data_IF_042453317678
#
_entry.id   IF_042453317678
#
_cell.length_a   1.000
_cell.length_b   1.000
_cell.length_c   1.000
_cell.angle_alpha   90.00
_cell.angle_beta   90.00
_cell.angle_gamma   90.00
#
_symmetry.space_group_name_H-M   'P 1'
#
loop_
_entity.id
_entity.type
_entity.pdbx_description
1 polymer ?
#
# COMPACT_ATOMS: atom_id res chain seq x y z
N UNK A 1 -23.45 9.15 15.04
CA UNK A 1 -22.07 9.97 14.37
C UNK A 1 -21.56 10.95 15.14
N UNK A 2 -20.20 10.43 14.84
CA UNK A 2 -18.71 11.42 15.38
C UNK A 2 -17.57 11.43 14.24
N UNK A 3 -16.80 12.14 14.00
CA UNK A 3 -15.92 12.86 13.39
C UNK A 3 -14.57 12.48 13.99
N UNK A 4 -13.84 12.23 13.23
CA UNK A 4 -12.14 11.81 13.73
C UNK A 4 -11.76 12.75 12.66
N UNK A 5 -10.50 13.92 13.25
CA UNK A 5 -9.97 14.44 12.49
C UNK A 5 -7.99 13.13 12.00
N UNK A 6 -6.71 13.47 11.36
CA UNK A 6 -6.27 12.56 11.26
C UNK A 6 -5.76 12.59 12.43
N UNK A 7 -4.60 13.56 13.44
CA UNK A 7 -4.87 13.32 14.44
C UNK A 7 -5.41 12.30 15.75
N UNK A 8 -6.73 12.18 15.83
CA UNK A 8 -7.39 11.45 16.55
C UNK A 8 -7.28 10.22 15.99
N UNK A 9 -7.39 10.03 14.37
CA UNK A 9 -7.48 8.47 13.56
C UNK A 9 -6.15 8.06 14.26
N UNK A 10 -4.81 8.29 14.00
CA UNK A 10 -3.27 8.21 14.19
C UNK A 10 -3.14 7.82 15.99
N UNK A 11 -3.95 8.26 16.30
CA UNK A 11 -3.91 7.68 18.28
C UNK A 11 -4.76 6.94 18.73
N UNK A 12 -6.23 6.49 17.53
CA UNK A 12 -6.64 5.52 17.71
C UNK A 12 -6.71 4.07 16.70
N UNK A 13 -5.13 4.15 15.76
CA UNK A 13 -4.92 3.35 14.70
C UNK A 13 -4.81 2.01 15.92
N UNK A 14 -5.04 0.69 15.42
CA UNK A 14 -4.16 -0.52 16.53
C UNK A 14 -3.23 -0.39 16.03
N UNK A 15 -2.53 -1.34 16.20
CA UNK A 15 -1.07 -1.61 16.28
C UNK A 15 -0.54 -1.85 15.36
N UNK A 16 0.70 -1.81 14.52
CA UNK A 16 0.84 -1.84 13.01
C UNK A 16 0.82 -3.90 12.93
N UNK A 17 1.24 -4.77 13.84
CA UNK A 17 1.03 -6.08 13.86
C UNK A 17 -0.62 -6.34 13.63
N UNK A 18 -1.49 -5.74 14.39
CA UNK A 18 -3.01 -5.97 14.39
C UNK A 18 -3.50 -5.31 12.84
N UNK A 19 -3.19 -4.22 12.28
CA UNK A 19 -2.96 -3.90 11.01
C UNK A 19 -3.04 -4.69 9.81
N UNK A 20 -1.81 -5.44 10.18
CA UNK A 20 -1.39 -6.11 8.90
C UNK A 20 -2.01 -7.46 9.10
N UNK A 21 -2.39 -7.82 10.27
CA UNK A 21 -3.68 -9.08 10.51
C UNK A 21 -5.36 -8.83 9.93
N UNK A 22 -5.12 -7.65 10.36
CA UNK A 22 -6.81 -7.25 9.58
C UNK A 22 -7.02 -6.94 8.20
N UNK A 23 -5.68 -6.47 7.48
CA UNK A 23 -4.75 -6.51 5.82
C UNK A 23 -4.89 -8.17 5.40
N UNK A 24 -4.40 -8.80 5.88
CA UNK A 24 -4.59 -10.45 5.54
C UNK A 24 -5.52 -10.82 5.58
N UNK A 25 -6.89 -10.77 6.64
CA UNK A 25 -8.08 -10.89 6.31
C UNK A 25 -8.91 -9.91 5.37
N UNK A 26 -9.07 -8.87 5.02
CA UNK A 26 -9.20 -8.58 3.74
C UNK A 26 -8.81 -9.03 2.78
N UNK A 27 -7.38 -9.23 2.67
CA UNK A 27 -6.92 -10.42 0.85
C UNK A 27 -7.75 -11.31 0.69
N UNK A 28 -7.98 -11.47 2.49
CA UNK A 28 -8.10 -13.11 2.17
C UNK A 28 -9.85 -13.18 1.52
N UNK A 29 -10.91 -12.39 2.20
CA UNK A 29 -11.90 -11.79 2.04
C UNK A 29 -12.22 -11.61 0.59
N UNK A 30 -11.70 -10.59 -0.10
CA UNK A 30 -11.43 -10.25 -1.77
C UNK A 30 -11.28 -11.15 -2.08
N UNK A 31 -9.89 -12.46 -1.80
CA UNK A 31 -10.07 -13.48 -2.52
C UNK A 31 -11.18 -14.50 -2.45
N UNK A 32 -12.14 -14.68 -1.85
CA UNK A 32 -13.20 -16.14 -1.44
C UNK A 32 -14.21 -15.38 -1.98
N UNK A 33 -14.33 -13.47 -2.37
CA UNK A 33 -15.29 -13.22 -2.42
C UNK A 33 -16.45 -12.95 -2.13
N UNK A 34 -16.18 -13.15 -0.33
CA UNK A 34 -17.02 -13.11 0.69
C UNK A 34 -17.38 -11.66 1.45
N UNK A 35 -16.64 -10.94 0.56
CA UNK A 35 -16.23 -8.99 0.46
C UNK A 35 -16.24 -8.30 -0.53
N UNK A 36 -17.02 -7.29 -1.06
CA UNK A 36 -16.99 -6.53 -1.94
C UNK A 36 -16.87 -5.06 -2.14
N UNK A 37 -16.18 -5.12 -3.05
CA UNK A 37 -15.42 -3.39 -3.95
C UNK A 37 -15.90 -2.99 -5.03
N UNK A 38 -15.67 -2.18 -5.73
CA UNK A 38 -15.74 -1.92 -7.03
C UNK A 38 -14.71 -0.85 -7.54
N UNK A 39 -14.01 -1.22 -8.41
CA UNK A 39 -13.06 -0.77 -9.11
C UNK A 39 -13.40 0.99 -8.54
N UNK A 40 -11.82 1.67 -8.68
CA UNK A 40 -11.96 2.94 -8.01
C UNK A 40 -12.61 4.07 -9.37
N UNK A 41 -13.50 4.53 -8.86
CA UNK A 41 -14.26 5.73 -9.76
C UNK A 41 -13.51 7.25 -9.78
N UNK A 42 -12.38 7.19 -10.97
CA UNK A 42 -11.84 8.38 -10.94
C UNK A 42 -12.24 9.99 -11.11
N UNK A 43 -12.10 10.85 -11.43
CA UNK A 43 -12.12 12.07 -11.36
C UNK A 43 -11.18 13.13 -11.60
N UNK A 44 -10.46 13.68 -12.85
CA UNK A 44 -9.63 14.35 -12.86
C UNK A 44 -9.57 15.80 -12.62
N UNK A 45 -9.02 16.59 -11.76
CA UNK A 45 -9.37 18.05 -11.11
C UNK A 45 -8.12 19.06 -11.56
N UNK A 46 -7.23 18.46 -11.38
CA UNK A 46 -5.86 18.95 -12.29
C UNK A 46 -4.85 18.18 -13.02
N UNK A 47 -3.93 18.75 -13.99
CA UNK A 47 -2.69 18.56 -14.23
C UNK A 47 -1.70 17.09 -13.63
N UNK A 48 -2.28 15.71 -13.48
CA UNK A 48 -1.38 14.89 -12.52
C UNK A 48 -2.26 14.57 -11.25
N UNK A 49 -3.38 15.56 -10.81
CA UNK A 49 -4.00 15.93 -9.53
C UNK A 49 -5.82 15.08 -9.88
N UNK A 50 -5.91 13.73 -8.97
CA UNK A 50 -7.02 12.76 -9.01
C UNK A 50 -8.38 12.64 -7.78
N UNK A 51 -8.98 12.51 -7.85
CA UNK A 51 -9.99 11.56 -7.05
C UNK A 51 -10.44 10.65 -7.07
N UNK A 52 -10.64 9.52 -6.25
CA UNK A 52 -11.25 8.45 -6.14
C UNK A 52 -12.03 8.31 -5.46
N UNK A 53 -13.71 7.85 -5.21
CA UNK A 53 -14.49 7.18 -4.81
C UNK A 53 -13.89 5.50 -4.72
N UNK A 54 -14.12 5.28 -3.68
CA UNK A 54 -14.06 3.58 -3.48
C UNK A 54 -14.54 3.06 -1.99
N UNK A 55 -15.97 2.26 -2.48
CA UNK A 55 -17.00 1.98 -1.69
C UNK A 55 -16.42 0.54 -1.53
N UNK A 56 -16.97 -0.15 -0.24
CA UNK A 56 -16.79 -1.06 -0.22
C UNK A 56 -17.87 -1.76 0.98
N UNK A 57 -17.76 -3.02 0.87
CA UNK A 57 -18.72 -3.84 1.81
C UNK A 57 -18.50 -5.53 2.40
N UNK A 58 -18.81 -5.66 3.61
CA UNK A 58 -18.59 -6.89 4.13
C UNK A 58 -19.34 -7.48 4.87
N UNK A 59 -20.71 -7.77 3.82
CA UNK A 59 -21.86 -8.09 4.77
C UNK A 59 -21.78 -9.23 5.96
N UNK A 60 -21.19 -10.28 5.93
CA UNK A 60 -20.69 -10.56 7.35
C UNK A 60 -20.43 -10.19 8.47
N UNK A 61 -19.27 -9.55 8.35
CA UNK A 61 -18.61 -8.19 9.34
C UNK A 61 -19.68 -6.79 9.64
N UNK A 62 -20.89 -7.01 8.62
CA UNK A 62 -21.58 -5.74 8.87
C UNK A 62 -21.09 -3.96 8.34
N UNK A 63 -20.06 -4.47 7.75
CA UNK A 63 -18.89 -3.32 7.41
C UNK A 63 -19.70 -2.92 5.98
N UNK A 64 -20.11 -1.70 5.87
CA UNK A 64 -20.34 -0.78 4.52
C UNK A 64 -19.77 0.12 4.57
N UNK A 65 -18.89 0.67 3.81
CA UNK A 65 -18.17 2.36 3.96
C UNK A 65 -17.61 2.72 2.42
N UNK A 66 -16.98 4.34 2.33
CA UNK A 66 -17.00 4.81 1.32
C UNK A 66 -15.54 5.25 1.52
N UNK A 67 -14.30 5.44 0.79
CA UNK A 67 -13.46 6.79 1.07
C UNK A 67 -13.31 7.35 -0.02
N UNK A 68 -13.54 8.59 -0.09
CA UNK A 68 -12.95 9.45 -0.97
C UNK A 68 -11.52 10.07 -0.64
N UNK A 69 -10.79 9.67 -1.88
CA UNK A 69 -9.04 10.30 -1.79
C UNK A 69 -8.50 11.38 -2.69
N UNK A 70 -8.46 12.04 -2.13
CA UNK A 70 -7.41 13.26 -3.58
C UNK A 70 -6.46 12.97 -3.68
N UNK A 71 -6.00 13.66 -4.83
CA UNK A 71 -4.32 13.41 -4.87
C UNK A 71 -4.15 14.56 -5.32
N UNK A 72 -3.71 16.16 -4.80
CA UNK A 72 -3.44 17.49 -5.63
C UNK A 72 -1.97 17.67 -5.29
N UNK A 73 -1.21 17.35 -6.39
CA UNK A 73 -0.02 17.86 -6.60
C UNK A 73 0.17 19.03 -6.51
N UNK A 74 -0.39 20.25 -6.89
CA UNK A 74 -0.54 21.61 -6.94
C UNK A 74 0.12 21.57 -5.27
N UNK A 75 -0.71 21.29 -3.86
CA UNK A 75 -0.85 21.23 -2.65
C UNK A 75 0.83 21.73 -2.39
N UNK A 76 1.98 20.48 -2.79
CA UNK A 76 3.39 21.18 -2.51
C UNK A 76 3.57 22.32 -2.55
N UNK A 77 3.41 23.20 -3.96
CA UNK A 77 3.96 24.38 -3.74
C UNK A 77 2.72 25.30 -2.76
N UNK A 78 2.22 24.75 -1.97
CA UNK A 78 1.36 25.40 -0.92
C UNK A 78 2.25 24.76 0.31
N UNK A 79 3.13 24.06 0.49
CA UNK A 79 3.26 23.87 2.44
C UNK A 79 2.14 22.50 2.15
N UNK A 80 1.08 22.15 1.63
CA UNK A 80 0.03 21.41 2.30
C UNK A 80 0.39 19.69 1.36
N UNK A 81 -0.27 18.79 2.50
CA UNK A 81 -0.02 17.37 2.08
C UNK A 81 -0.61 17.43 0.49
N UNK A 82 -0.21 16.48 -0.03
CA UNK A 82 -0.74 16.76 -1.48
C UNK A 82 -1.93 15.49 -1.13
N UNK A 83 -1.85 14.12 -0.50
CA UNK A 83 -3.07 13.06 0.10
C UNK A 83 -4.17 13.51 1.10
N UNK A 84 -5.11 13.83 0.72
CA UNK A 84 -6.26 13.90 1.73
C UNK A 84 -7.49 13.56 0.95
N UNK A 85 -8.70 13.28 1.94
CA UNK A 85 -9.90 12.73 1.92
C UNK A 85 -11.01 12.12 3.17
N UNK A 86 -11.83 11.88 2.61
CA UNK A 86 -12.66 11.32 3.94
C UNK A 86 -12.97 9.97 3.88
N UNK A 87 -12.63 9.33 4.93
CA UNK A 87 -13.63 8.30 4.97
C UNK A 87 -15.13 8.71 5.47
N UNK A 88 -15.89 7.62 4.84
CA UNK A 88 -17.82 7.37 5.77
C UNK A 88 -17.47 5.82 6.07
N UNK A 89 -17.81 5.48 7.38
CA UNK A 89 -18.58 4.49 7.49
C UNK A 89 -19.94 4.53 8.14
N UNK A 90 -20.50 3.33 7.61
CA UNK A 90 -21.96 3.48 7.67
C UNK A 90 -21.95 2.00 8.58
N UNK A 91 -23.77 1.62 9.36
CA UNK A 91 -24.26 0.82 10.07
C UNK A 91 -24.37 0.21 8.37
N UNK A 92 -25.00 -1.16 9.50
CA UNK A 92 -25.71 -2.39 8.44
C UNK A 92 -27.17 -1.72 7.89
N UNK A 93 -27.73 -0.41 8.59
CA UNK A 93 -29.01 -0.10 8.83
C UNK A 93 -28.85 0.97 7.62
N UNK A 94 -27.48 1.31 6.89
CA UNK A 94 -27.36 2.44 6.44
C UNK A 94 -27.72 3.79 6.74
N UNK A 95 -27.30 4.46 7.95
CA UNK A 95 -27.17 5.05 8.91
C UNK A 95 -25.83 5.40 8.92
N UNK A 96 -24.95 6.76 9.14
CA UNK A 96 -23.61 6.88 8.96
C UNK A 96 -23.22 7.26 10.84
N UNK A 97 -22.58 5.78 10.80
CA UNK A 97 -21.65 5.40 12.06
C UNK A 97 -20.48 6.85 12.44
N UNK A 98 -19.76 7.08 11.49
CA UNK A 98 -18.55 7.72 11.48
C UNK A 98 -18.14 8.41 10.13
N UNK A 99 -17.37 9.27 10.53
CA UNK A 99 -16.52 10.25 9.08
C UNK A 99 -15.10 10.78 10.12
N UNK A 100 -14.15 10.23 9.03
CA UNK A 100 -12.71 10.44 9.86
C UNK A 100 -11.80 10.96 8.79
N UNK A 101 -11.00 12.02 8.88
CA UNK A 101 -9.68 12.29 8.20
C UNK A 101 -9.44 10.77 7.48
N UNK A 102 -8.43 10.99 5.98
CA UNK A 102 -8.30 9.71 5.55
C UNK A 102 -6.88 9.72 5.07
N UNK A 103 -5.99 10.88 5.60
CA UNK A 103 -4.87 10.90 5.09
C UNK A 103 -3.82 9.67 5.73
N UNK A 104 -4.13 9.79 7.09
CA UNK A 104 -2.70 9.33 8.00
C UNK A 104 -4.05 7.30 7.69
N UNK A 105 -4.85 7.31 7.60
CA UNK A 105 -5.46 5.94 7.28
C UNK A 105 -5.23 5.13 6.25
N UNK A 106 -4.94 5.69 5.29
CA UNK A 106 -4.81 5.56 3.67
C UNK A 106 -3.00 5.43 3.83
N UNK A 107 -1.99 6.16 4.81
CA UNK A 107 -0.84 5.81 4.76
C UNK A 107 -0.69 4.89 5.38
N UNK A 108 -1.51 4.49 6.68
CA UNK A 108 -1.26 2.99 7.53
C UNK A 108 -1.61 1.88 6.60
N UNK A 109 -2.79 2.00 6.43
CA UNK A 109 -3.12 0.64 5.35
C UNK A 109 -2.56 0.15 4.14
N UNK A 110 -1.63 1.26 3.51
CA UNK A 110 -1.16 1.00 2.54
C UNK A 110 0.04 -0.07 2.94
N UNK A 111 0.83 0.58 3.78
CA UNK A 111 2.01 -0.56 4.48
C UNK A 111 1.57 -1.25 5.37
N UNK A 112 0.44 -1.69 5.92
CA UNK A 112 0.06 -3.11 6.39
C UNK A 112 -0.99 -4.23 6.04
N UNK A 113 -1.05 -3.58 4.22
CA UNK A 113 -1.33 -4.89 3.33
C UNK A 113 0.31 -4.96 2.28
N UNK A 114 1.01 -4.27 2.30
CA UNK A 114 1.98 -4.09 2.32
C UNK A 114 2.74 -5.73 3.38
N UNK A 115 2.52 -5.46 4.19
CA UNK A 115 2.92 -6.10 5.35
C UNK A 115 1.98 -7.87 5.09
N UNK A 116 0.74 -7.52 5.03
CA UNK A 116 0.40 -9.01 5.00
C UNK A 116 1.03 -9.97 3.70
N UNK A 117 1.18 -9.43 2.57
CA UNK A 117 1.97 -9.54 1.04
C UNK A 117 3.50 -10.35 1.72
N UNK A 118 4.25 -9.68 2.76
CA UNK A 118 5.73 -10.16 3.59
C UNK A 118 6.13 -11.18 3.57
N UNK A 119 4.23 -12.07 4.07
CA UNK A 119 3.78 -13.86 4.56
C UNK A 119 4.40 -14.45 3.33
N UNK A 120 4.47 -14.16 1.97
CA UNK A 120 5.08 -14.47 0.95
C UNK A 120 6.12 -14.55 0.61
N UNK A 121 6.98 -14.33 1.57
CA UNK A 121 8.64 -14.06 1.08
C UNK A 121 9.45 -13.70 2.59
N UNK A 122 10.43 -14.46 3.25
CA UNK A 122 11.15 -13.88 4.36
C UNK A 122 12.57 -13.87 3.73
N UNK A 123 12.97 -12.88 2.62
CA UNK A 123 14.20 -12.42 2.16
C UNK A 123 14.01 -11.15 2.96
N UNK A 124 15.93 -10.95 2.52
CA UNK A 124 15.90 -9.40 2.94
C UNK A 124 14.91 -8.31 2.10
N UNK A 125 14.90 -7.47 2.62
CA UNK A 125 13.67 -6.04 2.37
C UNK A 125 14.65 -5.16 1.55
N UNK A 126 13.89 -4.49 0.30
CA UNK A 126 14.89 -3.00 0.07
C UNK A 126 13.23 -2.52 -0.27
N UNK A 127 13.57 -1.14 0.17
CA UNK A 127 12.23 0.06 0.01
C UNK A 127 12.84 0.98 -0.90
N UNK A 128 12.19 1.62 -2.49
CA UNK A 128 12.40 2.06 -2.87
C UNK A 128 11.46 3.53 -3.30
N UNK A 129 12.32 4.35 -2.39
CA UNK A 129 11.57 5.92 -2.17
C UNK A 129 12.06 6.20 -0.80
N UNK A 130 11.67 7.48 -0.01
CA UNK A 130 12.03 8.10 0.90
C UNK A 130 10.81 8.85 1.80
N UNK A 131 9.83 8.51 0.97
CA UNK A 131 8.61 9.67 1.42
C UNK A 131 7.94 8.87 2.94
N UNK A 132 6.61 9.43 2.87
CA UNK A 132 5.97 8.97 4.14
C UNK A 132 5.15 7.49 3.87
N UNK A 133 5.22 6.75 2.89
CA UNK A 133 5.61 5.57 2.42
C UNK A 133 6.75 4.78 3.43
N UNK A 134 7.75 5.02 3.01
CA UNK A 134 8.74 4.39 3.87
C UNK A 134 8.98 4.61 5.41
N UNK A 135 8.61 5.25 6.18
CA UNK A 135 8.19 5.46 7.09
C UNK A 135 6.99 4.50 7.73
N UNK A 136 6.16 4.75 6.90
CA UNK A 136 4.52 3.49 7.54
C UNK A 136 5.33 2.10 7.03
N UNK A 137 5.72 1.53 6.34
CA UNK A 137 6.46 0.42 6.14
C UNK A 137 7.61 0.27 6.90
N UNK A 138 8.49 0.99 7.54
CA UNK A 138 9.53 0.77 8.30
C UNK A 138 8.71 0.39 9.88
N UNK A 139 7.62 0.69 10.55
CA UNK A 139 7.00 0.29 11.86
C UNK A 139 6.35 -0.64 11.32
N UNK A 140 5.74 -1.43 10.01
CA UNK A 140 5.09 -2.34 9.64
C UNK A 140 6.27 -3.82 9.82
N UNK A 141 7.21 -3.35 8.91
CA UNK A 141 8.55 -4.31 9.21
C UNK A 141 9.27 -4.32 10.32
N UNK A 142 9.14 -3.32 11.29
CA UNK A 142 9.98 -3.32 12.38
C UNK A 142 8.86 -4.49 13.38
N UNK A 143 7.39 -3.71 13.21
CA UNK A 143 6.44 -4.87 14.63
C UNK A 143 6.70 -6.02 14.01
N UNK A 144 6.67 -6.56 12.57
CA UNK A 144 6.41 -7.97 11.95
C UNK A 144 8.06 -8.87 12.72
N UNK A 145 8.95 -7.71 12.76
CA UNK A 145 10.45 -8.79 13.08
C UNK A 145 10.87 -8.63 12.52
N UNK A 146 10.54 -8.22 11.11
CA UNK A 146 11.19 -8.63 9.91
C UNK A 146 12.70 -7.81 9.19
N UNK A 147 13.41 -8.25 8.50
CA UNK A 147 14.22 -7.31 7.95
C UNK A 147 15.66 -8.35 7.53
N UNK A 148 16.74 -7.62 7.69
CA UNK A 148 16.84 -6.10 7.11
C UNK A 148 16.36 -5.38 5.79
N UNK A 149 16.06 -4.35 6.69
CA UNK A 149 15.73 -3.17 5.62
C UNK A 149 16.60 -2.42 5.28
N UNK A 150 16.90 -2.48 3.58
CA UNK A 150 17.62 -1.36 2.61
C UNK A 150 16.60 -0.30 2.58
N UNK A 151 17.01 0.51 2.85
CA UNK A 151 16.11 2.03 1.80
C UNK A 151 16.85 2.61 0.58
N UNK A 152 16.48 2.89 -0.54
CA UNK A 152 17.38 3.24 -1.54
C UNK A 152 16.40 5.00 -1.68
N UNK A 153 17.01 5.57 -1.91
CA UNK A 153 16.56 7.39 -2.27
C UNK A 153 17.81 8.18 -3.04
N UNK A 154 17.06 9.11 -3.85
CA UNK A 154 18.16 9.94 -4.65
C UNK A 154 18.62 11.11 -4.05
N UNK A 155 18.20 11.39 -3.00
CA UNK A 155 18.71 12.67 -1.56
C UNK A 155 19.10 11.72 -0.56
N UNK A 156 20.44 12.17 -0.68
CA UNK A 156 21.05 11.73 1.17
C UNK A 156 20.11 12.30 2.08
N UNK A 157 19.85 14.04 2.37
CA UNK A 157 19.08 14.14 3.31
C UNK A 157 17.53 13.73 3.18
N UNK A 158 17.29 13.43 2.48
CA UNK A 158 15.79 12.29 2.85
C UNK A 158 16.17 11.34 3.54
N UNK A 159 17.33 11.00 3.22
CA UNK A 159 17.63 9.09 3.88
C UNK A 159 18.22 9.46 5.02
N UNK A 160 18.81 10.71 5.03
CA UNK A 160 19.26 10.89 6.82
C UNK A 160 18.29 11.16 7.74
N UNK A 161 16.87 12.14 6.97
CA UNK A 161 15.72 12.71 8.03
C UNK A 161 15.18 10.91 8.25
N UNK A 162 14.86 9.94 7.42
CA UNK A 162 14.20 8.93 7.65
C UNK A 162 15.21 7.79 8.58
N UNK A 163 16.60 8.28 8.50
CA UNK A 163 17.27 7.01 9.56
C UNK A 163 17.09 8.07 11.12
N UNK A 164 17.30 9.47 11.02
CA UNK A 164 16.96 9.86 12.00
C UNK A 164 15.52 9.37 12.79
N UNK A 165 14.59 9.55 11.86
CA UNK A 165 13.02 8.78 12.28
C UNK A 165 12.86 7.57 12.42
N UNK A 166 13.69 6.69 11.86
CA UNK A 166 13.64 5.55 12.29
C UNK A 166 14.33 4.75 13.88
N UNK A 167 15.61 5.48 14.24
CA UNK A 167 16.06 5.79 15.03
C UNK A 167 15.50 6.06 16.51
N UNK A 168 14.29 6.75 16.05
CA UNK A 168 13.29 6.81 17.18
C UNK A 168 11.93 6.39 17.42
N UNK A 169 11.28 5.85 16.28
CA UNK A 169 10.15 5.02 16.03
C UNK A 169 10.68 3.96 15.86
N UNK A 170 11.02 3.34 15.37
CA UNK A 170 11.37 1.98 15.18
C UNK A 170 12.84 1.28 15.51
N UNK A 171 13.11 1.63 17.18
CA UNK A 171 14.43 0.86 17.90
C UNK A 171 14.61 -0.51 17.36
N UNK A 172 16.12 -0.52 16.99
CA UNK A 172 16.11 -1.90 17.00
C UNK A 172 16.13 -2.37 15.29
N UNK A 173 15.58 -1.89 14.75
CA UNK A 173 15.02 -2.11 12.88
C UNK A 173 16.48 -2.08 12.65
N UNK A 174 16.99 -3.12 11.74
CA UNK A 174 18.47 -3.23 11.19
C UNK A 174 18.37 -2.40 9.71
N UNK A 175 18.26 -0.94 9.73
CA UNK A 175 18.07 0.02 8.92
C UNK A 175 19.65 -0.03 8.17
N UNK A 176 19.69 -0.02 6.64
CA UNK A 176 20.54 0.65 5.82
C UNK A 176 19.89 1.41 4.87
N UNK A 177 20.12 2.69 4.38
CA UNK A 177 20.10 3.89 3.45
C UNK A 177 21.30 4.07 2.62
N UNK A 178 20.87 4.09 1.38
CA UNK A 178 21.95 4.34 0.55
C UNK A 178 21.67 4.79 -0.92
N UNK A 179 22.01 5.90 -1.87
CA UNK A 179 22.02 6.60 -3.14
C UNK A 179 22.24 5.73 -4.17
N UNK A 180 23.07 4.64 -3.90
CA UNK A 180 23.58 3.52 -4.89
C UNK A 180 22.31 2.42 -5.28
N UNK A 181 21.11 2.34 -6.31
CA UNK A 181 20.76 1.71 -6.42
C UNK A 181 20.55 0.16 -6.96
N UNK A 182 22.12 0.33 -7.50
CA UNK A 182 22.59 -0.84 -7.03
C UNK A 182 22.93 -2.00 -6.15
N UNK A 183 23.80 -1.23 -5.45
CA UNK A 183 23.82 -1.42 -3.87
C UNK A 183 22.58 -1.99 -3.15
N UNK A 184 21.71 -1.26 -3.39
CA UNK A 184 19.77 -1.45 -2.62
C UNK A 184 19.45 -2.65 -3.10
N UNK A 185 19.73 -3.12 -4.60
CA UNK A 185 19.16 -4.27 -4.90
C UNK A 185 19.98 -5.23 -4.72
N UNK A 186 20.95 -5.07 -4.41
CA UNK A 186 21.77 -6.40 -3.93
C UNK A 186 21.79 -7.47 -2.95
N UNK A 187 21.11 -8.43 -3.59
CA UNK A 187 20.59 -9.50 -2.68
C UNK A 187 19.55 -9.56 -1.82
N UNK A 188 18.62 -8.46 -2.72
CA UNK A 188 17.30 -8.03 -2.22
C UNK A 188 16.34 -9.38 -2.54
N UNK A 189 15.30 -9.96 -1.67
CA UNK A 189 14.74 -11.39 -2.32
C UNK A 189 13.20 -10.17 -2.48
N UNK A 190 12.62 -9.12 -1.51
CA UNK A 190 12.03 -8.42 -1.72
C UNK A 190 11.98 -7.07 -2.02
N UNK A 191 11.43 -6.77 -2.77
CA UNK A 191 11.53 -4.87 -3.02
C UNK A 191 10.10 -4.85 -3.09
N UNK A 192 9.82 -3.85 -2.32
CA UNK A 192 8.60 -2.84 -2.22
C UNK A 192 8.97 -1.34 -3.06
N UNK A 193 8.15 -0.69 -3.84
CA UNK A 193 8.45 0.65 -4.54
C UNK A 193 7.19 1.35 -4.17
N UNK A 194 8.04 2.16 -3.20
CA UNK A 194 6.80 4.06 -3.18
C UNK A 194 7.17 5.25 -4.23
N UNK A 195 7.45 5.59 -5.26
CA UNK A 195 7.82 6.39 -5.73
C UNK A 195 6.43 7.13 -6.28
N UNK A 196 6.56 8.21 -6.69
CA UNK A 196 5.69 9.26 -7.41
C UNK A 196 5.28 8.34 -8.81
N UNK A 197 3.52 8.50 -8.37
CA UNK A 197 3.03 7.58 -9.48
C UNK A 197 3.78 8.11 -11.21
N UNK A 198 3.80 7.67 -12.05
CA UNK A 198 3.78 7.62 -13.46
C UNK A 198 5.57 8.26 -13.52
N UNK A 199 6.18 7.85 -12.44
CA UNK A 199 7.72 8.29 -12.59
C UNK A 199 8.53 7.30 -12.96
N UNK A 200 8.78 6.64 -14.18
CA UNK A 200 9.21 5.44 -15.14
C UNK A 200 10.77 5.53 -15.02
N UNK A 201 11.75 6.44 -14.79
CA UNK A 201 12.84 6.46 -15.21
C UNK A 201 13.62 5.90 -14.26
N UNK A 202 12.90 4.85 -13.42
CA UNK A 202 13.75 4.07 -11.95
C UNK A 202 12.84 2.71 -12.27
N UNK A 203 12.46 2.63 -13.49
CA UNK A 203 11.51 1.13 -13.98
C UNK A 203 12.91 0.24 -13.25
N UNK A 204 12.41 -0.99 -13.15
CA UNK A 204 13.56 -2.37 -13.15
C UNK A 204 13.38 -3.21 -14.13
N UNK A 205 14.72 -3.81 -14.63
CA UNK A 205 14.39 -4.14 -16.20
C UNK A 205 15.58 -5.97 -15.48
N UNK A 206 14.80 -6.82 -16.37
CA UNK A 206 15.38 -8.22 -15.98
C UNK A 206 17.07 -8.25 -15.28
N UNK A 207 17.47 -8.82 -14.34
CA UNK A 207 18.67 -8.79 -14.20
C UNK A 207 18.80 -7.76 -12.71
N UNK A 208 18.57 -6.94 -12.52
CA UNK A 208 18.88 -6.01 -11.79
C UNK A 208 18.19 -6.44 -10.39
N UNK A 209 17.20 -7.66 -9.92
CA UNK A 209 17.13 -8.30 -9.02
C UNK A 209 16.99 -9.60 -9.49
N UNK A 210 16.97 -10.23 -8.13
CA UNK A 210 17.11 -11.66 -8.29
C UNK A 210 15.74 -12.48 -8.87
N UNK A 211 15.93 -13.61 -9.93
CA UNK A 211 15.03 -14.20 -10.48
C UNK A 211 13.62 -14.54 -10.24
N UNK A 212 13.87 -15.00 -8.52
CA UNK A 212 12.64 -15.30 -7.87
C UNK A 212 12.22 -14.56 -6.68
N UNK A 213 12.88 -12.78 -7.15
CA UNK A 213 12.07 -11.58 -6.25
C UNK A 213 10.66 -11.74 -6.01
N UNK A 214 10.45 -11.19 -4.98
CA UNK A 214 8.91 -10.58 -4.90
C UNK A 214 9.08 -9.24 -4.96
N UNK A 215 8.11 -8.34 -5.72
CA UNK A 215 8.23 -6.87 -6.14
C UNK A 215 6.84 -6.63 -5.61
N UNK A 216 6.67 -5.56 -4.38
CA UNK A 216 5.28 -5.07 -4.08
C UNK A 216 5.30 -4.17 -3.88
N UNK A 217 5.12 -3.55 -5.38
CA UNK A 217 4.61 -2.04 -5.91
C UNK A 217 3.42 -1.42 -5.23
N UNK A 218 3.76 -0.15 -4.48
CA UNK A 218 2.31 0.68 -4.71
C UNK A 218 2.20 2.02 -4.99
N UNK A 219 3.50 1.95 -6.09
CA UNK A 219 3.25 3.03 -6.92
C UNK A 219 3.12 2.87 -8.50
N UNK A 220 2.24 1.73 -8.79
CA UNK A 220 2.23 1.48 -9.71
C UNK A 220 2.96 0.63 -10.82
N UNK A 221 3.36 1.19 -12.18
CA UNK A 221 4.04 0.64 -12.80
C UNK A 221 5.42 1.48 -12.53
N UNK A 222 5.37 2.45 -11.60
CA UNK A 222 7.53 3.29 -11.31
C UNK A 222 8.04 2.59 -11.42
N UNK A 223 8.37 1.80 -10.84
CA UNK A 223 9.14 0.55 -10.05
C UNK A 223 8.92 -1.00 -11.29
N UNK A 224 8.03 -1.35 -10.79
CA UNK A 224 7.85 -2.47 -11.10
C UNK A 224 6.90 -2.34 -12.41
N UNK A 225 7.41 -1.74 -13.61
CA UNK A 225 7.10 -2.02 -15.23
C UNK A 225 7.08 -3.17 -15.72
N UNK A 226 6.15 -2.79 -17.43
CA UNK A 226 6.17 -3.85 -17.46
C UNK A 226 6.71 -4.76 -18.02
N UNK A 227 7.78 -4.59 -18.59
CA UNK A 227 9.14 -5.21 -18.62
C UNK A 227 9.58 -6.37 -17.75
N UNK A 228 9.59 -6.53 -16.63
CA UNK A 228 10.22 -6.95 -15.59
C UNK A 228 9.10 -7.77 -15.30
N UNK A 229 8.04 -7.01 -15.04
CA UNK A 229 6.15 -7.83 -14.86
C UNK A 229 6.04 -8.68 -15.75
N UNK A 230 6.42 -9.03 -17.12
CA UNK A 230 6.75 -10.05 -18.14
C UNK A 230 7.57 -11.16 -17.61
N UNK A 231 8.29 -11.27 -16.87
CA UNK A 231 9.38 -12.08 -16.50
C UNK A 231 8.66 -13.35 -15.47
N UNK A 232 7.83 -12.93 -14.86
CA UNK A 232 6.92 -13.51 -13.92
C UNK A 232 5.66 -13.46 -13.86
N UNK A 233 4.98 -14.21 -12.58
CA UNK A 233 3.68 -13.84 -12.05
C UNK A 233 3.17 -12.83 -11.21
N UNK A 234 2.39 -12.10 -11.60
CA UNK A 234 1.42 -10.71 -11.51
C UNK A 234 0.10 -10.97 -10.98
N UNK A 235 0.17 -10.87 -9.52
CA UNK A 235 -0.89 -10.72 -8.89
C UNK A 235 -1.59 -9.15 -8.26
N UNK A 236 -2.67 -9.32 -7.99
CA UNK A 236 -3.27 -7.49 -7.28
C UNK A 236 -4.07 -8.01 -5.87
N UNK A 237 -3.71 -7.26 -5.11
CA UNK A 237 -4.54 -7.16 -4.18
C UNK A 237 -6.09 -7.11 -4.34
N UNK A 238 -6.84 -6.28 -5.25
CA UNK A 238 -7.99 -6.96 -5.96
C UNK A 238 -7.58 -7.49 -8.01
N UNK A 239 -7.89 -8.26 -8.28
CA UNK A 239 -7.56 -8.71 -9.42
C UNK A 239 -8.75 -7.67 -10.47
N UNK A 240 -9.90 -8.04 -10.36
CA UNK A 240 -10.87 -6.98 -10.99
C UNK A 240 -10.14 -5.56 -10.96
N UNK A 241 -10.33 -4.82 -10.20
CA UNK A 241 -9.33 -3.42 -10.25
C UNK A 241 -8.50 -3.46 -10.78
N UNK A 242 -7.80 -4.26 -10.82
CA UNK A 242 -5.80 -4.00 -11.39
C UNK A 242 -6.67 -4.04 -12.51
N UNK A 243 -7.35 -5.27 -13.30
CA UNK A 243 -7.66 -5.14 -14.79
C UNK A 243 -8.52 -3.93 -15.58
N UNK A 244 -9.11 -3.22 -14.52
CA UNK A 244 -10.40 -1.68 -14.64
C UNK A 244 -9.36 -0.96 -14.68
N UNK A 245 -7.79 -1.13 -13.83
CA UNK A 245 -6.82 0.34 -14.13
C UNK A 245 -5.68 -0.18 -14.86
N UNK A 246 -5.75 -1.25 -15.11
CA UNK A 246 -3.90 -1.82 -15.52
C UNK A 246 -4.04 -0.64 -17.10
N UNK A 247 -4.70 -0.50 -17.87
CA UNK A 247 -4.53 0.32 -19.33
C UNK A 247 -4.11 2.09 -18.90
N UNK A 248 -4.76 1.90 -17.85
CA UNK A 248 -4.62 3.29 -17.53
C UNK A 248 -3.62 4.08 -16.37
N UNK A 249 -3.20 2.96 -16.01
CA UNK A 249 -2.36 2.96 -14.93
C UNK A 249 -0.82 2.79 -15.41
N UNK A 250 -0.72 1.00 -15.45
CA UNK A 250 0.64 0.29 -16.41
C UNK A 250 0.55 0.35 -17.47
N UNK A 251 -0.51 1.17 -18.78
CA UNK A 251 -0.21 0.58 -19.99
C UNK A 251 -0.47 -0.48 -20.43
N UNK A 252 -1.11 -0.51 -21.47
CA UNK A 252 -1.73 -1.82 -22.45
C UNK A 252 -0.76 -2.84 -22.59
N UNK A 253 0.43 -2.50 -22.41
CA UNK A 253 1.34 -3.92 -22.77
C UNK A 253 2.07 -4.35 -21.19
N UNK A 254 1.14 -3.95 -20.08
CA UNK A 254 1.86 -4.65 -18.86
C UNK A 254 0.74 -6.07 -18.88
N UNK A 255 1.61 -6.91 -18.05
CA UNK A 255 0.79 -8.31 -17.91
C UNK A 255 -0.41 -7.97 -17.47
N UNK A 256 -1.40 -9.14 -17.62
CA UNK A 256 -2.80 -9.18 -16.78
C UNK A 256 -2.62 -9.91 -15.56
N UNK A 257 -3.20 -9.62 -14.55
CA UNK A 257 -3.17 -10.42 -13.19
C UNK A 257 -3.61 -11.45 -13.76
N UNK A 258 -2.98 -12.91 -12.77
CA UNK A 258 -3.43 -14.17 -12.65
C UNK A 258 -3.98 -14.28 -11.48
N UNK A 259 -4.65 -13.47 -10.42
CA UNK A 259 -4.95 -13.87 -9.22
C UNK A 259 -4.80 -12.83 -8.75
N UNK A 260 -5.31 -12.77 -7.29
CA UNK A 260 -5.20 -12.15 -6.11
C UNK A 260 -3.77 -12.08 -5.48
N UNK A 261 -3.43 -11.16 -4.50
CA UNK A 261 -2.19 -11.53 -3.10
C UNK A 261 -3.03 -12.69 -2.28
N UNK A 262 -4.50 -12.41 -2.24
CA UNK A 262 -5.09 -13.10 -1.43
C UNK A 262 -4.85 -14.70 -1.68
N UNK A 263 -5.19 -15.16 -3.04
CA UNK A 263 -4.95 -16.36 -3.48
C UNK A 263 -3.56 -16.94 -2.83
N UNK A 264 -2.38 -15.91 -3.61
CA UNK A 264 -1.12 -16.48 -2.89
C UNK A 264 -1.39 -16.55 -1.33
N UNK A 265 -1.62 -15.89 -0.66
CA UNK A 265 -1.82 -15.82 0.98
C UNK A 265 -2.25 -16.96 1.31
N UNK A 266 -3.60 -17.85 0.71
CA UNK A 266 -4.14 -19.35 0.74
C UNK A 266 -3.10 -20.56 0.12
N UNK A 267 -2.39 -20.18 -1.09
CA UNK A 267 -3.02 -21.31 -1.54
C UNK A 267 -0.84 -21.36 -1.52
N UNK A 268 -0.26 -20.43 -1.45
CA UNK A 268 1.47 -20.43 -1.20
C UNK A 268 1.86 -19.39 -2.41
N UNK A 269 3.09 -18.85 -2.54
CA UNK A 269 3.67 -18.36 -3.67
C UNK A 269 4.15 -19.11 -4.65
N UNK A 270 4.15 -19.02 -5.88
CA UNK A 270 4.70 -19.88 -7.31
C UNK A 270 6.39 -19.59 -7.26
N UNK A 271 6.64 -20.48 -7.98
CA UNK A 271 8.67 -20.20 -8.00
C UNK A 271 8.70 -19.07 -9.14
N UNK A 272 9.35 -18.70 -9.09
CA UNK A 272 10.22 -17.24 -9.99
C UNK A 272 9.81 -15.95 -9.43
N UNK A 273 9.88 -15.45 -10.79
CA UNK A 273 9.85 -13.55 -9.77
C UNK A 273 7.83 -13.43 -9.52
N UNK A 274 7.63 -12.87 -8.68
CA UNK A 274 6.05 -12.02 -8.39
C UNK A 274 6.50 -10.91 -8.19
N UNK A 275 5.22 -10.46 -8.99
CA UNK A 275 4.53 -9.00 -8.52
C UNK A 275 3.47 -8.83 -8.23
N UNK A 276 3.85 -8.79 -6.47
CA UNK A 276 1.72 -8.52 -6.17
C UNK A 276 1.77 -6.72 -6.12
N UNK A 277 1.12 -6.55 -7.07
CA UNK A 277 0.67 -5.24 -6.44
C UNK A 277 -0.29 -4.60 -5.84
N UNK A 278 -0.32 -3.57 -5.00
CA UNK A 278 -0.70 -3.05 -3.88
C UNK A 278 -1.41 -2.03 -4.26
N UNK A 279 -2.69 -1.61 -4.56
CA UNK A 279 -3.63 -0.85 -5.43
C UNK A 279 -4.42 0.00 -4.27
N UNK A 280 -4.83 -0.94 -3.54
CA UNK A 280 -5.91 0.05 -2.43
C UNK A 280 -6.98 -0.71 -2.58
N UNK A 281 -7.47 -1.68 -1.79
CA UNK A 281 -8.75 -2.02 -2.03
C UNK A 281 -9.51 -1.00 -1.16
N UNK A 282 -10.73 -0.58 -1.05
CA UNK A 282 -11.91 0.71 -0.28
C UNK A 282 -11.91 -0.29 0.89
N UNK A 283 -12.09 -1.82 0.95
CA UNK A 283 -12.24 -2.73 1.65
C UNK A 283 -11.12 -2.44 3.11
N UNK A 284 -10.00 -2.44 2.58
CA UNK A 284 -8.87 -2.44 3.79
C UNK A 284 -8.82 -0.31 4.41
N UNK A 285 -9.22 0.14 3.82
CA UNK A 285 -10.12 1.36 4.38
C UNK A 285 -11.22 1.27 5.26
N UNK A 286 -12.17 0.72 4.50
CA UNK A 286 -13.54 0.28 5.77
C UNK A 286 -12.76 -0.40 7.01
N UNK A 287 -12.02 -1.79 6.61
CA UNK A 287 -12.04 -2.59 7.70
C UNK A 287 -10.77 -1.91 8.91
N UNK A 288 -10.01 -0.78 8.44
CA UNK A 288 -9.07 0.33 9.03
C UNK A 288 -10.02 0.87 9.94
N UNK A 289 -10.95 1.84 9.15
CA UNK A 289 -11.79 2.96 10.04
C UNK A 289 -12.71 2.12 10.83
N UNK A 290 -13.14 1.03 10.92
CA UNK A 290 -14.08 0.45 11.62
C UNK A 290 -13.26 0.26 12.78
N UNK A 291 -11.88 -0.40 13.00
CA UNK A 291 -11.10 -0.52 13.69
C UNK A 291 -10.78 0.97 14.66
N UNK A 292 -10.78 2.08 13.88
CA UNK A 292 -10.21 3.23 14.87
C UNK A 292 -11.97 3.50 15.18
N UNK A 293 -13.16 3.33 14.51
CA UNK A 293 -14.51 3.76 14.84
C UNK A 293 -14.82 3.31 16.58
N UNK A 294 -14.53 1.80 16.35
CA UNK A 294 -14.34 0.63 17.75
C UNK A 294 -14.13 1.40 18.81
N UNK A 295 -12.80 1.72 18.42
CA UNK A 295 -11.34 2.40 19.84
C UNK A 295 -12.38 3.61 20.27
N UNK A 296 -12.53 4.36 19.33
CA UNK A 296 -13.44 5.61 19.77
C UNK A 296 -14.95 5.63 20.06
N UNK A 297 -15.50 4.41 20.75
CA UNK A 297 -16.29 4.13 20.95
C UNK A 297 -17.70 4.48 20.43
N UNK A 298 -18.14 3.90 18.54
CA UNK A 298 -18.98 4.63 17.75
C UNK A 298 -19.52 3.09 16.86
#
# INVERSE_FOLDING_TARGET
MIHLDDAQVSTLLPSPAEQVALMRETLLALADGSASVTPKSQVVHEEGGFANAMPAAWPERGLLGIKWVTVTPSNRARGREMIGGLMVLSAADGSTRATMDAAELTAQRTAAVTGASLALDDRPITFVGTGVQARSHARVIHALGRGPLTVWGRRPEALQELTSWCAEHTPGLALRTTTDRAEALAGAGVVISGLPIGLTDQALRPGEVAADATLLPIDYASVAGAEISRTGTVVADDAEQFESLRPLKHGEDYPRATGSTGDLLRDGRPGGLVVAQNLGSGLGDVVLADAVARAAGA
#
